data_IF_671322203203
#
_entry.id   IF_671322203203
#
_cell.length_a   1.000
_cell.length_b   1.000
_cell.length_c   1.000
_cell.angle_alpha   90.00
_cell.angle_beta   90.00
_cell.angle_gamma   90.00
#
_symmetry.space_group_name_H-M   'P 1'
#
loop_
_entity.id
_entity.type
_entity.pdbx_description
1 polymer ?
#
# COMPACT_ATOMS: atom_id res chain seq x y z
N UNK A 1 -10.29 5.83 0.01
CA UNK A 1 -10.43 5.16 -1.11
C UNK A 1 -10.29 4.08 -2.30
N UNK A 2 -8.88 4.06 -1.83
CA UNK A 2 -7.87 3.40 -2.81
C UNK A 2 -8.46 1.63 -2.15
N UNK A 3 -8.48 1.94 -0.56
CA UNK A 3 -8.52 0.40 -0.19
C UNK A 3 -10.07 -0.05 -0.53
N UNK A 4 -11.28 0.40 -0.73
CA UNK A 4 -12.53 0.14 -1.18
C UNK A 4 -12.15 -0.37 -2.30
N UNK A 5 -11.44 0.38 -3.69
CA UNK A 5 -10.80 0.20 -4.69
C UNK A 5 -10.69 -1.77 -4.57
N UNK A 6 -9.54 -1.94 -3.80
CA UNK A 6 -8.98 -3.37 -3.75
C UNK A 6 -9.94 -4.25 -2.82
N UNK A 7 -10.78 -3.91 -2.37
CA UNK A 7 -11.98 -4.50 -1.21
C UNK A 7 -13.02 -5.05 -2.84
N UNK A 8 -13.43 -4.36 -3.41
CA UNK A 8 -14.18 -4.61 -4.40
C UNK A 8 -13.64 -5.55 -5.42
N UNK A 9 -12.64 -5.41 -5.63
CA UNK A 9 -11.83 -6.40 -6.04
C UNK A 9 -12.09 -8.00 -5.73
N UNK A 10 -11.42 -8.16 -4.56
CA UNK A 10 -11.38 -8.93 -3.38
C UNK A 10 -12.89 -9.75 -3.44
N UNK A 11 -13.84 -9.09 -3.14
CA UNK A 11 -15.29 -8.78 -2.84
C UNK A 11 -15.89 -9.70 -4.20
N UNK A 12 -15.29 -9.38 -5.72
CA UNK A 12 -15.77 -9.87 -7.22
C UNK A 12 -15.27 -11.37 -6.91
N UNK A 13 -14.09 -11.16 -6.70
CA UNK A 13 -13.13 -12.43 -6.84
C UNK A 13 -13.58 -13.47 -5.56
N UNK A 14 -14.55 -13.24 -4.35
CA UNK A 14 -14.91 -14.53 -3.61
C UNK A 14 -16.13 -15.07 -4.60
N UNK A 15 -16.88 -13.26 -4.87
CA UNK A 15 -18.61 -13.94 -5.37
C UNK A 15 -17.98 -15.06 -6.51
N UNK A 16 -16.97 -14.76 -7.82
CA UNK A 16 -16.90 -15.58 -8.69
C UNK A 16 -16.22 -17.21 -7.82
N UNK A 17 -15.58 -17.47 -6.90
CA UNK A 17 -14.98 -18.66 -6.72
C UNK A 17 -16.25 -19.40 -6.17
N UNK A 18 -17.39 -18.68 -5.38
CA UNK A 18 -18.98 -19.15 -5.12
C UNK A 18 -19.85 -19.44 -5.91
N UNK A 19 -19.99 -18.87 -7.26
CA UNK A 19 -21.02 -19.16 -8.31
C UNK A 19 -21.77 -18.24 -8.18
N UNK A 20 -21.39 -16.67 -7.52
CA UNK A 20 -22.81 -15.84 -7.36
C UNK A 20 -22.38 -14.74 -7.81
N UNK A 21 -22.16 -14.39 -9.43
CA UNK A 21 -21.36 -13.50 -9.80
C UNK A 21 -22.07 -12.06 -9.03
N UNK A 22 -21.60 -11.09 -9.22
CA UNK A 22 -21.98 -9.86 -8.62
C UNK A 22 -21.38 -8.65 -9.64
N UNK A 23 -21.92 -8.50 -10.93
CA UNK A 23 -21.37 -7.69 -11.84
C UNK A 23 -21.31 -6.37 -11.48
N UNK A 24 -22.54 -5.91 -10.63
CA UNK A 24 -22.39 -4.36 -10.80
C UNK A 24 -21.21 -3.73 -9.20
N UNK A 25 -20.38 -5.07 -9.07
CA UNK A 25 -19.16 -4.71 -7.77
C UNK A 25 -17.72 -4.40 -8.81
N UNK A 26 -17.92 -5.36 -9.87
CA UNK A 26 -16.54 -4.90 -11.26
C UNK A 26 -17.27 -3.59 -11.29
N UNK A 27 -18.59 -3.03 -12.37
CA UNK A 27 -18.67 -1.98 -12.92
C UNK A 27 -18.39 -0.56 -11.62
N UNK A 28 -18.56 -1.01 -10.36
CA UNK A 28 -18.35 0.09 -9.26
C UNK A 28 -16.79 0.35 -8.93
N UNK A 29 -16.03 -0.75 -9.26
CA UNK A 29 -14.38 -0.91 -8.67
C UNK A 29 -14.14 -0.03 -10.23
N UNK A 30 -14.38 0.00 -11.40
CA UNK A 30 -14.24 0.51 -12.60
C UNK A 30 -14.08 2.13 -12.44
N UNK A 31 -15.28 2.62 -11.78
CA UNK A 31 -15.89 3.50 -11.99
C UNK A 31 -15.14 4.57 -10.73
N UNK A 32 -14.85 3.39 -9.35
CA UNK A 32 -13.92 4.26 -8.41
C UNK A 32 -12.60 4.27 -9.06
N UNK A 33 -12.23 3.61 -9.85
CA UNK A 33 -10.61 3.25 -10.62
C UNK A 33 -10.55 4.79 -11.02
N UNK A 34 -11.46 4.56 -11.78
CA UNK A 34 -11.51 6.04 -13.18
C UNK A 34 -11.44 7.60 -12.46
N UNK A 35 -12.16 7.55 -11.70
CA UNK A 35 -12.38 8.41 -10.69
C UNK A 35 -10.87 8.81 -9.95
N UNK A 36 -10.76 7.74 -9.17
CA UNK A 36 -9.21 7.84 -8.09
C UNK A 36 -8.41 8.65 -9.21
N UNK A 37 -8.18 8.05 -10.77
CA UNK A 37 -6.83 8.28 -11.64
C UNK A 37 -7.34 9.93 -12.45
N UNK A 38 -8.24 10.07 -12.24
CA UNK A 38 -8.71 11.43 -13.36
C UNK A 38 -9.72 12.47 -12.42
N UNK A 39 -10.20 11.96 -11.47
CA UNK A 39 -10.51 13.40 -10.31
C UNK A 39 -10.16 13.18 -9.26
N UNK A 40 -8.66 12.69 -8.90
CA UNK A 40 -8.58 12.67 -7.43
C UNK A 40 -8.45 13.80 -6.49
N UNK A 41 -8.55 15.53 -7.04
CA UNK A 41 -9.32 16.14 -5.75
C UNK A 41 -10.61 15.91 -5.14
N UNK A 42 -11.47 14.87 -5.82
CA UNK A 42 -12.64 14.43 -5.28
C UNK A 42 -12.71 13.57 -4.39
N UNK A 43 -11.45 13.58 -3.96
CA UNK A 43 -11.17 12.62 -2.31
C UNK A 43 -10.12 13.29 -1.61
N UNK A 44 -9.13 14.39 -1.56
CA UNK A 44 -9.54 15.41 -0.50
C UNK A 44 -10.25 16.61 -1.01
N UNK A 45 -11.64 16.56 -0.43
CA UNK A 45 -12.03 17.67 0.04
C UNK A 45 -12.53 18.20 1.14
N UNK A 46 -11.56 17.53 2.36
CA UNK A 46 -11.49 18.04 3.53
C UNK A 46 -10.51 19.33 3.64
N UNK A 47 -10.99 20.26 5.07
CA UNK A 47 -9.95 21.82 5.18
C UNK A 47 -8.65 21.33 5.21
N UNK A 48 -8.12 20.38 5.97
CA UNK A 48 -6.80 19.80 5.51
C UNK A 48 -6.78 18.73 4.67
N UNK A 49 -5.62 18.87 3.84
CA UNK A 49 -5.28 17.86 2.44
C UNK A 49 -4.94 16.25 3.18
N UNK A 50 -5.22 15.92 2.27
CA UNK A 50 -4.40 14.29 3.25
C UNK A 50 -3.07 14.04 2.45
N UNK A 51 -3.10 14.46 1.28
CA UNK A 51 -1.59 14.77 0.77
C UNK A 51 -0.12 14.63 1.61
N UNK A 52 -0.41 15.20 3.27
CA UNK A 52 0.41 15.29 4.27
C UNK A 52 0.82 13.51 4.38
N UNK A 53 -0.48 12.84 4.27
CA UNK A 53 -0.01 10.99 4.74
C UNK A 53 0.61 10.49 3.50
N UNK A 54 1.24 9.64 4.43
CA UNK A 54 1.73 8.54 3.54
C UNK A 54 1.26 7.46 2.56
N UNK A 55 0.07 7.24 3.21
CA UNK A 55 -1.05 6.31 2.75
C UNK A 55 -1.04 7.43 1.75
N UNK A 56 -1.80 8.10 1.95
CA UNK A 56 -2.54 9.26 0.52
C UNK A 56 -1.84 9.01 -0.63
N UNK A 57 -0.36 9.05 -0.49
CA UNK A 57 0.79 8.83 -1.36
C UNK A 57 0.81 7.61 -1.97
N UNK A 58 0.92 6.11 -1.31
CA UNK A 58 1.37 4.77 -1.67
C UNK A 58 0.09 4.02 -1.72
N UNK A 59 -1.07 4.60 -1.06
CA UNK A 59 -2.06 3.71 -1.31
C UNK A 59 -3.06 3.40 -2.79
N UNK A 60 -2.66 4.30 -3.67
CA UNK A 60 -3.58 3.84 -5.31
C UNK A 60 -2.34 3.41 -5.75
N UNK A 61 -1.05 2.94 -5.24
CA UNK A 61 0.04 2.28 -6.07
C UNK A 61 -0.46 0.97 -5.18
N UNK A 62 -0.35 0.80 -3.91
CA UNK A 62 -0.54 -0.38 -3.18
C UNK A 62 -2.20 -1.41 -3.50
N UNK A 63 -3.32 -0.91 -3.65
CA UNK A 63 -4.43 -0.93 -4.60
C UNK A 63 -4.58 -1.48 -5.92
N UNK A 64 -3.45 -1.50 -6.41
CA UNK A 64 -3.28 -1.32 -8.28
C UNK A 64 -4.23 -0.25 -8.51
N UNK A 65 -4.27 0.72 -8.57
CA UNK A 65 -5.39 2.00 -9.28
C UNK A 65 -4.45 2.19 -10.33
N UNK A 66 -3.39 2.17 -10.46
CA UNK A 66 -2.15 3.37 -11.02
C UNK A 66 -1.51 1.74 -12.08
N UNK A 67 -1.79 2.49 -13.04
CA UNK A 67 -0.25 1.30 -14.50
C UNK A 67 0.79 1.27 -13.31
N UNK A 68 1.95 0.30 -14.06
CA UNK A 68 3.41 0.25 -13.24
C UNK A 68 4.23 1.15 -13.62
N UNK A 69 3.82 2.04 -14.74
CA UNK A 69 4.68 3.00 -14.87
C UNK A 69 4.32 4.73 -14.10
N UNK A 70 3.00 4.57 -13.95
CA UNK A 70 2.82 5.72 -13.42
C UNK A 70 2.67 5.53 -11.58
N UNK A 71 2.44 4.44 -11.41
CA UNK A 71 3.05 4.05 -9.64
C UNK A 71 4.39 4.01 -9.62
N UNK A 72 5.29 3.74 -10.21
CA UNK A 72 6.92 4.02 -10.06
C UNK A 72 6.85 5.58 -10.21
N UNK A 73 6.58 6.17 -11.01
CA UNK A 73 7.08 7.80 -10.96
C UNK A 73 6.07 8.13 -9.99
N UNK A 74 4.54 7.72 -9.27
CA UNK A 74 4.28 8.31 -8.37
C UNK A 74 4.61 8.19 -6.79
N UNK A 75 5.63 7.25 -6.70
CA UNK A 75 6.56 6.65 -5.66
C UNK A 75 7.43 7.58 -5.65
N UNK A 76 8.40 7.43 -6.80
CA UNK A 76 9.34 8.53 -6.93
C UNK A 76 9.34 9.99 -6.83
N UNK A 77 8.25 10.98 -7.23
CA UNK A 77 7.77 12.34 -7.09
C UNK A 77 7.86 12.61 -5.97
N UNK A 78 7.66 11.82 -4.65
CA UNK A 78 7.93 12.39 -2.82
C UNK A 78 8.45 11.49 -2.23
N UNK A 79 9.19 10.53 -2.70
CA UNK A 79 10.39 9.78 -2.16
C UNK A 79 10.94 10.72 -0.63
N UNK A 80 11.82 11.28 -1.02
CA UNK A 80 12.17 12.30 -0.82
C UNK A 80 12.05 12.92 0.69
N UNK A 81 10.15 12.79 0.92
CA UNK A 81 9.44 13.21 1.63
C UNK A 81 9.22 12.79 2.72
N UNK A 82 8.75 11.36 2.33
CA UNK A 82 8.29 10.71 3.24
C UNK A 82 9.37 9.59 3.36
N UNK A 83 10.30 9.26 2.97
CA UNK A 83 11.52 8.47 3.60
C UNK A 83 12.06 8.75 4.27
N UNK A 84 13.02 8.55 5.23
CA UNK A 84 14.02 8.59 5.42
C UNK A 84 15.31 7.08 5.66
N UNK A 85 16.29 7.94 5.20
CA UNK A 85 16.79 6.83 4.72
C UNK A 85 17.67 5.84 5.88
N UNK A 86 17.68 4.42 5.84
CA UNK A 86 17.79 3.63 7.17
C UNK A 86 17.00 3.93 8.25
N UNK A 87 16.01 4.81 8.19
CA UNK A 87 15.18 4.50 9.19
C UNK A 87 13.45 3.77 8.71
N UNK A 88 13.17 4.03 7.81
CA UNK A 88 12.02 3.75 7.54
C UNK A 88 10.88 4.86 6.53
N UNK A 89 9.86 4.51 6.81
CA UNK A 89 8.66 5.67 6.66
C UNK A 89 7.84 6.87 6.93
N UNK A 90 8.22 8.15 6.90
CA UNK A 90 7.13 9.06 7.91
C UNK A 90 5.48 8.49 7.60
N UNK A 91 4.81 8.61 8.60
CA UNK A 91 3.50 8.23 8.80
C UNK A 91 2.90 9.55 8.08
N UNK A 92 3.24 11.10 8.43
CA UNK A 92 3.20 12.43 8.10
C UNK A 92 4.55 12.70 7.59
N UNK A 93 4.36 13.94 6.39
CA UNK A 93 5.36 14.15 5.82
C UNK A 93 6.27 15.63 6.57
N UNK A 94 5.42 16.14 7.40
CA UNK A 94 5.33 17.33 8.00
C UNK A 94 5.98 17.00 9.78
N UNK A 95 5.84 16.04 10.32
CA UNK A 95 6.48 15.34 11.68
C UNK A 95 7.69 14.18 11.21
N UNK A 96 8.26 14.46 12.34
CA UNK A 96 9.66 13.86 12.07
C UNK A 96 9.51 12.86 12.98
N UNK A 97 8.54 11.70 12.61
CA UNK A 97 8.52 10.47 12.86
C UNK A 97 8.04 8.83 11.87
N UNK A 98 8.74 8.36 11.83
CA UNK A 98 8.98 7.20 10.88
C UNK A 98 8.11 5.86 11.89
N UNK A 99 7.35 5.18 11.02
CA UNK A 99 6.58 4.35 11.69
C UNK A 99 6.60 2.92 10.58
N UNK A 100 6.62 1.59 11.60
CA UNK A 100 7.27 0.12 11.57
C UNK A 100 5.63 -0.36 10.52
N UNK A 101 4.76 -0.33 10.60
CA UNK A 101 3.54 -0.74 9.73
C UNK A 101 4.10 0.45 8.56
N UNK A 102 3.36 1.52 8.53
CA UNK A 102 3.36 2.24 6.82
C UNK A 102 4.62 2.39 6.36
N UNK A 103 5.96 1.99 7.14
CA UNK A 103 7.51 1.64 5.86
C UNK A 103 6.74 -0.41 5.47
N UNK A 104 6.51 -1.08 5.83
CA UNK A 104 6.14 -2.27 5.72
C UNK A 104 4.66 -1.82 4.25
N UNK A 105 3.99 -1.17 4.76
CA UNK A 105 2.61 -1.17 3.79
C UNK A 105 3.64 -0.38 2.45
N UNK A 106 4.43 0.50 2.62
CA UNK A 106 5.62 0.89 1.61
C UNK A 106 6.22 0.01 0.92
N UNK A 107 6.80 -0.68 1.08
CA UNK A 107 7.49 -2.16 0.86
C UNK A 107 6.70 -3.06 0.32
N UNK A 108 4.82 -3.31 0.97
CA UNK A 108 4.09 -3.86 -0.40
C UNK A 108 3.99 -3.34 -1.69
N UNK A 109 3.94 -1.50 -1.48
CA UNK A 109 3.44 -0.81 -2.40
C UNK A 109 4.73 -0.73 -3.28
N UNK A 110 5.88 -0.64 -3.03
CA UNK A 110 6.85 -0.71 -3.50
C UNK A 110 7.00 -1.98 -4.73
N UNK A 111 6.79 -3.46 -4.25
CA UNK A 111 6.29 -4.52 -4.90
C UNK A 111 5.54 -4.12 -5.60
N UNK A 112 4.31 -3.95 -5.30
CA UNK A 112 3.14 -3.47 -6.90
C UNK A 112 4.09 -2.67 -7.85
N UNK A 113 4.61 -1.51 -7.39
CA UNK A 113 5.20 -0.87 -8.54
C UNK A 113 6.58 -1.55 -9.63
N UNK A 114 7.16 -2.86 -8.59
CA UNK A 114 8.07 -3.96 -9.54
C UNK A 114 9.09 -3.38 -8.80
N UNK A 115 9.37 -2.70 -7.90
CA UNK A 115 10.83 -1.98 -7.16
C UNK A 115 11.02 -2.91 -6.39
N UNK A 116 11.13 -4.26 -6.48
CA UNK A 116 11.79 -5.20 -5.62
C UNK A 116 12.76 -4.55 -4.95
N UNK A 117 14.22 -3.96 -5.47
CA UNK A 117 15.36 -3.98 -4.96
C UNK A 117 15.20 -2.75 -3.87
N UNK A 118 14.41 -1.43 -3.99
CA UNK A 118 13.90 -0.88 -2.99
C UNK A 118 12.71 -1.54 -1.74
N UNK A 119 12.41 -2.33 -2.25
CA UNK A 119 11.48 -2.72 -1.24
C UNK A 119 12.15 -3.72 -0.32
N UNK A 120 12.94 -4.33 -0.41
CA UNK A 120 13.75 -5.12 0.28
C UNK A 120 14.90 -4.37 1.08
N UNK A 121 15.26 -3.19 0.48
CA UNK A 121 16.18 -2.12 1.15
C UNK A 121 15.36 -1.24 2.17
N UNK A 122 13.96 -1.01 2.12
CA UNK A 122 13.61 0.01 3.35
C UNK A 122 12.96 -1.41 4.44
N UNK A 123 12.34 -2.92 4.03
CA UNK A 123 12.25 -3.67 5.21
C UNK A 123 13.40 -4.04 5.71
N UNK A 124 14.79 -4.05 5.36
CA UNK A 124 15.94 -4.33 6.21
C UNK A 124 16.36 -3.74 6.88
N UNK A 125 15.50 -2.15 6.69
CA UNK A 125 15.72 -0.87 7.61
C UNK A 125 15.15 -1.23 9.15
N UNK A 126 14.04 -1.99 8.73
CA UNK A 126 12.94 -2.04 9.70
C UNK A 126 13.31 -3.07 11.03
N UNK A 127 14.61 -4.26 10.83
CA UNK A 127 15.06 -4.90 11.67
C UNK A 127 15.90 -4.08 12.94
N UNK A 128 16.03 -3.22 12.63
CA UNK A 128 16.64 -2.04 14.11
C UNK A 128 15.29 -2.09 15.15
N UNK A 129 14.42 -1.85 14.95
CA UNK A 129 12.89 -1.44 16.17
C UNK A 129 12.47 -3.12 16.42
N UNK A 130 13.48 -3.92 16.05
CA UNK A 130 12.72 -5.80 16.90
C UNK A 130 13.54 -5.67 18.15
N UNK A 131 12.62 -5.91 19.11
CA UNK A 131 13.22 -6.30 20.33
C UNK A 131 13.51 -8.30 20.49
N UNK A 132 14.18 -8.57 21.57
CA UNK A 132 14.08 -9.74 21.36
C UNK A 132 13.46 -10.86 21.73
N UNK A 133 12.32 -10.82 22.04
CA UNK A 133 11.20 -11.25 21.89
C UNK A 133 10.22 -11.49 20.51
N UNK A 134 10.86 -10.74 19.78
CA UNK A 134 10.37 -10.90 18.47
C UNK A 134 9.19 -10.04 17.98
N UNK A 135 8.83 -8.98 18.98
CA UNK A 135 8.24 -7.90 18.98
C UNK A 135 8.62 -6.28 17.97
N UNK A 136 7.99 -6.19 17.70
CA UNK A 136 8.45 -4.30 16.75
C UNK A 136 7.89 -3.02 17.46
N UNK A 137 8.78 -2.03 17.72
CA UNK A 137 8.17 -0.94 17.88
C UNK A 137 7.36 -0.31 16.98
N UNK A 138 6.25 0.56 17.36
CA UNK A 138 5.68 0.84 16.69
C UNK A 138 5.97 2.52 15.51
N UNK A 139 6.68 3.06 16.45
CA UNK A 139 8.16 3.69 15.53
C UNK A 139 9.12 4.64 16.10
N UNK A 140 9.20 5.73 15.45
CA UNK A 140 10.85 5.89 15.75
C UNK A 140 10.52 7.91 15.48
N UNK A 141 10.87 8.99 17.16
CA UNK A 141 10.82 10.18 16.39
C UNK A 141 12.15 10.67 16.36
N UNK A 142 12.45 11.13 15.42
CA UNK A 142 13.99 11.68 15.03
C UNK A 142 14.35 12.50 16.12
N UNK A 143 13.80 13.74 16.19
CA UNK A 143 14.30 14.81 16.70
C UNK A 143 14.22 14.24 17.95
N UNK A 144 13.66 14.08 19.32
CA UNK A 144 13.66 13.48 20.25
C UNK A 144 14.67 11.91 20.63
N UNK A 145 15.06 11.13 19.37
CA UNK A 145 15.83 10.16 19.62
C UNK A 145 15.03 9.23 20.38
N UNK A 146 13.79 9.08 20.42
CA UNK A 146 13.31 7.93 21.24
C UNK A 146 12.16 7.46 20.22
N UNK A 147 11.75 6.00 20.85
CA UNK A 147 10.93 4.85 20.25
C UNK A 147 9.47 5.82 20.93
N UNK A 148 8.32 5.82 19.88
CA UNK A 148 7.05 6.30 20.32
C UNK A 148 6.18 6.30 19.04
N UNK A 149 4.99 5.67 20.06
CA UNK A 149 4.54 5.73 21.25
C UNK A 149 5.02 4.51 22.05
N UNK A 150 5.14 4.59 23.61
CA UNK A 150 6.11 3.51 24.18
C UNK A 150 4.87 2.16 24.44
N UNK A 151 5.09 1.49 22.76
CA UNK A 151 4.08 0.67 22.77
C UNK A 151 4.39 -0.45 21.58
N UNK A 152 4.05 -1.79 21.34
CA UNK A 152 4.30 -2.79 20.59
C UNK A 152 3.00 -3.53 20.41
N UNK A 153 2.28 -2.64 19.08
CA UNK A 153 1.20 -2.85 18.65
C UNK A 153 1.10 -4.73 17.99
N UNK A 154 0.35 -5.48 18.05
CA UNK A 154 0.04 -6.64 17.09
C UNK A 154 -0.30 -6.14 15.77
N UNK A 155 -0.78 -4.92 15.92
CA UNK A 155 -0.97 -4.53 14.08
C UNK A 155 0.39 -4.54 13.45
N UNK A 156 1.18 -3.93 14.11
CA UNK A 156 2.75 -3.76 13.78
C UNK A 156 3.56 -5.29 13.43
N UNK A 157 3.36 -6.00 14.34
CA UNK A 157 3.65 -7.35 13.98
C UNK A 157 2.68 -7.80 13.25
N UNK A 158 2.04 -7.65 12.50
CA UNK A 158 1.31 -8.19 11.57
C UNK A 158 1.83 -7.44 9.85
N UNK A 159 1.84 -6.45 10.14
CA UNK A 159 2.16 -5.50 8.84
C UNK A 159 4.12 -5.97 8.48
N UNK A 160 4.82 -6.56 9.57
CA UNK A 160 5.93 -7.15 9.21
C UNK A 160 5.56 -8.24 8.46
N UNK A 161 5.06 -9.32 9.35
CA UNK A 161 4.63 -10.88 8.89
C UNK A 161 4.03 -10.63 6.93
N UNK A 162 2.91 -9.58 6.76
CA UNK A 162 2.54 -9.07 5.82
C UNK A 162 3.74 -8.80 4.56
N UNK A 163 4.33 -7.88 4.73
CA UNK A 163 5.56 -7.40 4.14
C UNK A 163 6.91 -8.11 3.69
N UNK A 164 6.76 -9.37 4.87
CA UNK A 164 7.89 -10.30 4.95
C UNK A 164 7.56 -11.33 3.81
N UNK A 165 5.74 -12.14 3.96
CA UNK A 165 5.55 -13.04 2.81
C UNK A 165 5.30 -12.48 1.61
N UNK A 166 4.99 -11.07 1.52
CA UNK A 166 5.14 -10.08 0.06
C UNK A 166 6.59 -10.09 -0.57
N UNK A 167 7.73 -10.23 0.53
CA UNK A 167 9.43 -10.39 -0.65
C UNK A 167 8.89 -11.59 -0.64
N UNK A 168 8.80 -12.36 0.25
CA UNK A 168 9.56 -14.05 -0.44
C UNK A 168 8.31 -14.36 -0.92
N UNK A 169 7.25 -14.56 -1.06
CA UNK A 169 6.02 -15.58 -1.52
C UNK A 169 5.69 -16.92 -1.13
N UNK A 170 5.99 -16.31 0.04
CA UNK A 170 5.74 -17.75 1.11
C UNK A 170 4.61 -18.44 1.22
N UNK A 171 3.54 -17.52 1.02
CA UNK A 171 2.18 -17.99 1.18
C UNK A 171 1.40 -17.82 0.10
N UNK A 172 0.15 -18.47 -0.47
CA UNK A 172 -0.76 -18.15 -0.99
C UNK A 172 -1.58 -16.24 -1.48
N UNK A 173 -1.52 -16.10 0.10
CA UNK A 173 -1.68 -14.68 0.11
C UNK A 173 -0.34 -13.71 0.08
N UNK A 174 0.50 -14.15 -0.14
CA UNK A 174 1.51 -12.96 -0.74
C UNK A 174 1.86 -11.84 -1.97
N UNK A 175 0.63 -12.40 -2.60
CA UNK A 175 -0.11 -11.72 -4.08
C UNK A 175 -1.20 -10.44 -3.77
N UNK A 176 -1.73 -10.84 -2.36
CA UNK A 176 -3.40 -10.16 -1.98
C UNK A 176 -3.32 -8.68 -2.04
N UNK A 177 -1.95 -8.09 -1.65
CA UNK A 177 -1.78 -6.57 -2.01
C UNK A 177 -0.96 -6.22 -3.11
N UNK A 178 0.03 -7.15 -3.61
CA UNK A 178 0.87 -6.41 -4.65
C UNK A 178 -0.02 -6.62 -6.09
N UNK A 179 -0.50 -7.68 -6.17
CA UNK A 179 -0.94 -7.78 -7.72
C UNK A 179 -2.62 -7.99 -7.73
N UNK A 180 -2.99 -7.40 -9.03
CA UNK A 180 -4.01 -7.33 -9.11
C UNK A 180 -4.78 -8.36 -9.98
N UNK A 181 -5.11 -9.34 -9.73
CA UNK A 181 -6.07 -10.53 -10.13
C UNK A 181 -7.51 -10.41 -10.18
N UNK A 182 -8.33 -10.45 -11.56
CA UNK A 182 -9.69 -10.51 -11.69
C UNK A 182 -10.10 -11.81 -12.19
N UNK A 183 -10.85 -12.51 -11.68
CA UNK A 183 -11.18 -14.23 -11.88
C UNK A 183 -12.04 -13.55 -12.95
N UNK A 184 -12.77 -14.14 -14.10
CA UNK A 184 -13.69 -14.39 -14.52
C UNK A 184 -13.88 -13.32 -15.46
N UNK A 185 -13.04 -11.96 -15.79
CA UNK A 185 -12.66 -11.67 -16.81
C UNK A 185 -11.19 -11.47 -17.97
N UNK A 186 -12.34 -11.58 -19.08
CA UNK A 186 -10.93 -12.08 -20.18
C UNK A 186 -10.17 -10.63 -20.53
N UNK A 187 -8.82 -11.13 -20.39
CA UNK A 187 -7.84 -10.16 -20.55
C UNK A 187 -7.79 -9.33 -21.85
N UNK A 188 -8.54 -10.25 -22.68
CA UNK A 188 -8.56 -9.41 -24.03
C UNK A 188 -9.34 -8.43 -24.16
N UNK A 189 -10.36 -8.27 -23.24
CA UNK A 189 -11.69 -7.39 -23.71
C UNK A 189 -11.45 -5.31 -23.00
N UNK A 190 -9.62 -5.54 -22.13
CA UNK A 190 -9.49 -4.82 -22.08
C UNK A 190 -8.98 -3.67 -22.71
N UNK A 191 -8.71 -3.36 -24.12
CA UNK A 191 -7.81 -2.94 -25.04
C UNK A 191 -9.10 -2.13 -25.82
N UNK A 192 -10.51 -2.76 -25.78
CA UNK A 192 -11.58 -1.77 -26.72
C UNK A 192 -12.53 -1.21 -26.34
N UNK A 193 -12.18 -0.61 -25.07
CA UNK A 193 -13.16 0.58 -24.57
C UNK A 193 -12.63 1.66 -24.02
N UNK A 194 -11.62 2.28 -24.69
CA UNK A 194 -11.24 3.36 -24.32
C UNK A 194 -10.88 4.63 -26.26
N UNK A 195 -12.00 4.83 -25.97
CA UNK A 195 -12.46 5.73 -26.92
C UNK A 195 -13.41 6.92 -26.32
#
# INVERSE_FOLDING_TARGET
>A
CSSIYKSLECAHNIACTLEEARPHWLLARERLGHALRHKPERFDRTWESKARYSMDWFYPVLAGVLPPEESRARIAARWDEFVEKGLGCRCVSDEPWVTVAESCELVMALLAAGDHARAVEVYSWLHQWRLNDGSYWTGYQMVEDLLWPDEKPTWTAGAILLAADALTEHTAAAKLFCSVQLLGVDTQERISHVD
#
